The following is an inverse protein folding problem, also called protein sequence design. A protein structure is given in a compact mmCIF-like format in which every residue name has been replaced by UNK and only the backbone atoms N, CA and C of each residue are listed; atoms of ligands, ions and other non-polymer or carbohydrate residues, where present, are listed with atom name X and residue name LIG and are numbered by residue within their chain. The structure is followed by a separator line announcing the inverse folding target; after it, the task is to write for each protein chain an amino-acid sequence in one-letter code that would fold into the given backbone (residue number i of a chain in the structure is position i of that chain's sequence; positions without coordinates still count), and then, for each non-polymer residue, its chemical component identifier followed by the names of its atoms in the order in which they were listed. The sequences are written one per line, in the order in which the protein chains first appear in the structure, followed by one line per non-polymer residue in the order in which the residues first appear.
data_IF_247942130634
#
_entry.id   IF_247942130634
#
_cell.length_a   1.000
_cell.length_b   1.000
_cell.length_c   1.000
_cell.angle_alpha   90.00
_cell.angle_beta   90.00
_cell.angle_gamma   90.00
#
_symmetry.space_group_name_H-M   'P 1'
#
loop_
_entity.id
_entity.type
_entity.pdbx_description
1 polymer ?
#
# COMPACT_ATOMS: atom_id res chain seq x y z
N UNK A 1 -3.52 8.71 -0.35
CA UNK A 1 -3.86 7.64 -0.21
C UNK A 1 -4.24 7.40 1.58
N UNK A 2 -2.59 7.74 1.64
CA UNK A 2 -2.74 7.07 4.01
C UNK A 2 -3.97 8.03 4.25
N UNK A 3 -4.41 9.23 4.37
CA UNK A 3 -5.28 10.02 4.69
C UNK A 3 -6.42 9.29 4.67
N UNK A 4 -6.33 9.09 3.09
CA UNK A 4 -8.27 8.05 2.69
C UNK A 4 -8.15 6.95 3.78
N UNK A 5 -6.99 6.17 3.81
CA UNK A 5 -7.38 4.91 4.34
C UNK A 5 -7.78 5.53 5.97
N UNK A 6 -7.11 6.49 6.51
CA UNK A 6 -7.39 6.48 7.85
C UNK A 6 -8.37 7.05 8.08
N UNK A 7 -9.29 8.47 7.08
CA UNK A 7 -10.58 8.67 7.19
C UNK A 7 -11.71 7.54 6.69
N UNK A 8 -11.25 6.95 6.47
CA UNK A 8 -12.33 5.63 5.84
C UNK A 8 -12.45 4.74 7.72
N UNK A 9 -11.28 4.32 7.72
CA UNK A 9 -10.77 3.37 8.93
C UNK A 9 -11.82 4.21 10.39
N UNK A 10 -11.21 5.66 10.16
CA UNK A 10 -11.87 6.37 11.95
C UNK A 10 -13.82 6.32 11.14
N UNK A 11 -13.92 6.41 10.23
CA UNK A 11 -15.76 6.32 9.73
C UNK A 11 -16.14 4.91 10.01
N UNK A 12 -15.78 3.73 9.38
CA UNK A 12 -16.65 2.66 9.05
C UNK A 12 -15.72 1.39 10.14
N UNK A 13 -14.99 1.64 10.93
CA UNK A 13 -14.49 1.26 12.27
C UNK A 13 -14.06 -0.41 12.18
N UNK A 14 -14.49 -1.40 12.48
CA UNK A 14 -14.42 -2.46 12.81
C UNK A 14 -15.05 -3.06 11.53
N UNK A 15 -16.31 -2.26 10.45
CA UNK A 15 -16.94 -3.12 9.29
C UNK A 15 -16.15 -2.95 8.44
N UNK A 16 -14.34 -2.01 8.40
CA UNK A 16 -14.02 -2.73 7.18
C UNK A 16 -12.69 -2.93 7.42
N UNK A 17 -12.57 -4.20 6.71
CA UNK A 17 -11.13 -5.13 6.47
C UNK A 17 -10.51 -4.31 5.53
N UNK A 18 -9.25 -3.99 5.93
CA UNK A 18 -8.53 -3.20 4.63
C UNK A 18 -7.12 -4.16 4.56
N UNK A 19 -7.05 -4.39 3.48
CA UNK A 19 -5.79 -4.83 3.28
C UNK A 19 -5.12 -4.47 2.16
N UNK A 20 -3.74 -4.08 2.34
CA UNK A 20 -2.88 -3.21 1.30
C UNK A 20 -1.89 -4.68 0.68
N UNK A 21 -1.71 -4.27 -0.71
CA UNK A 21 -1.02 -5.37 -1.09
C UNK A 21 0.32 -4.04 -2.42
N UNK A 22 1.74 -4.09 -1.94
CA UNK A 22 2.61 -3.05 -2.98
C UNK A 22 2.80 -3.60 -4.12
N UNK A 23 2.79 -2.73 -4.51
CA UNK A 23 3.23 -3.26 -6.47
C UNK A 23 4.25 -2.26 -6.97
N UNK A 24 5.26 -2.71 -8.06
CA UNK A 24 5.92 -1.67 -8.78
C UNK A 24 5.71 -2.07 -10.32
N UNK A 25 6.44 -1.13 -11.41
CA UNK A 25 6.34 -1.35 -12.40
C UNK A 25 7.29 -1.39 -13.03
N UNK A 26 7.90 -1.55 -14.40
CA UNK A 26 8.28 -1.25 -15.33
C UNK A 26 10.62 -1.55 -15.02
N UNK A 27 10.82 -0.70 -14.44
CA UNK A 27 12.14 -0.62 -14.17
C UNK A 27 12.32 -0.50 -12.78
N UNK A 28 11.55 -0.21 -11.65
CA UNK A 28 11.43 -0.28 -10.50
C UNK A 28 11.58 -1.91 -10.04
N UNK A 29 12.20 -1.37 -8.71
CA UNK A 29 12.76 -3.18 -7.99
C UNK A 29 11.67 -3.08 -7.16
N UNK A 30 11.80 -4.64 -6.40
CA UNK A 30 10.76 -5.41 -5.59
C UNK A 30 11.17 -4.84 -4.20
N UNK A 31 12.18 -3.98 -3.77
CA UNK A 31 12.62 -3.44 -2.29
C UNK A 31 11.36 -2.94 -1.72
N UNK A 32 11.15 -2.14 -1.99
CA UNK A 32 10.13 -1.20 -1.20
C UNK A 32 8.90 -2.16 -1.15
N UNK A 33 8.41 -3.21 -1.96
CA UNK A 33 7.62 -3.94 -1.95
C UNK A 33 7.72 -4.95 -0.48
N UNK A 34 9.22 -5.83 -0.83
CA UNK A 34 9.40 -6.29 0.29
C UNK A 34 9.50 -5.62 1.73
N UNK A 35 10.20 -4.58 1.67
CA UNK A 35 10.04 -3.97 2.93
C UNK A 35 9.06 -3.91 3.65
N UNK A 36 8.02 -3.08 2.98
CA UNK A 36 6.67 -3.59 3.52
C UNK A 36 6.12 -4.93 4.10
N UNK A 37 6.37 -5.68 3.58
CA UNK A 37 5.97 -6.77 4.04
C UNK A 37 6.58 -7.51 5.28
N UNK A 38 7.84 -7.21 5.16
CA UNK A 38 9.04 -7.24 6.50
C UNK A 38 8.19 -6.54 7.51
N UNK A 39 8.19 -4.97 7.64
CA UNK A 39 7.65 -4.58 7.85
C UNK A 39 6.12 -4.70 9.01
N UNK A 40 5.25 -4.99 7.87
CA UNK A 40 4.05 -5.87 8.16
C UNK A 40 4.31 -7.03 9.01
N UNK A 41 4.84 -7.81 9.19
CA UNK A 41 4.91 -9.04 10.19
C UNK A 41 6.04 -8.47 11.41
N UNK A 42 6.80 -7.26 11.01
CA UNK A 42 6.93 -6.75 12.71
C UNK A 42 6.22 -5.78 12.75
N UNK A 43 4.80 -5.60 12.67
CA UNK A 43 3.93 -4.84 13.30
C UNK A 43 4.24 -3.37 13.07
N UNK A 44 5.08 -2.94 12.46
CA UNK A 44 5.82 -1.43 11.68
C UNK A 44 5.08 -1.08 10.46
N UNK A 45 3.71 -1.70 9.60
CA UNK A 45 3.39 -1.43 8.39
C UNK A 45 3.41 -0.09 8.34
N UNK A 46 2.56 0.81 8.97
CA UNK A 46 1.52 2.02 9.10
C UNK A 46 2.81 2.94 9.46
N UNK A 47 3.73 2.99 9.95
CA UNK A 47 4.74 3.44 10.21
C UNK A 47 6.18 3.65 9.07
N UNK A 48 6.81 2.72 8.74
CA UNK A 48 7.03 2.16 7.49
C UNK A 48 7.02 2.53 6.32
N UNK A 49 5.17 2.63 5.76
CA UNK A 49 4.78 2.84 4.84
C UNK A 49 5.02 3.89 4.95
N UNK A 50 4.28 5.24 5.95
CA UNK A 50 4.68 6.47 5.32
C UNK A 50 5.52 6.95 5.30
N UNK A 51 6.26 6.60 5.87
CA UNK A 51 8.37 7.26 5.68
C UNK A 51 8.63 6.40 4.35
N UNK A 52 8.17 5.51 4.08
CA UNK A 52 8.45 5.30 2.36
C UNK A 52 8.05 6.52 1.80
N UNK A 53 6.42 6.71 1.69
CA UNK A 53 5.85 7.99 1.13
C UNK A 53 6.61 8.98 1.51
N UNK A 54 7.04 9.29 2.26
CA UNK A 54 7.70 11.08 3.06
C UNK A 54 8.80 10.73 2.33
N UNK A 55 9.86 10.00 1.96
CA UNK A 55 11.31 9.44 1.40
C UNK A 55 10.75 9.51 -0.21
N UNK A 56 9.95 9.39 -0.94
CA UNK A 56 9.86 9.02 -1.86
C UNK A 56 9.25 10.17 -3.09
N UNK A 57 8.15 11.07 -2.06
CA UNK A 57 7.39 12.22 -2.67
C UNK A 57 7.57 13.16 -1.72
N UNK A 58 8.41 13.61 -0.70
CA UNK A 58 8.51 14.56 0.33
C UNK A 58 10.07 15.54 -0.70
N UNK A 59 11.09 13.87 -0.07
CA UNK A 59 12.41 14.37 0.22
C UNK A 59 12.73 14.07 -1.44
N UNK A 60 11.88 13.34 -2.32
CA UNK A 60 12.62 13.11 -3.97
C UNK A 60 13.93 11.94 -3.54
N UNK A 61 13.58 11.02 -3.00
CA UNK A 61 14.34 10.01 -2.96
C UNK A 61 14.21 9.05 -3.60
N UNK A 62 14.84 7.72 -4.04
CA UNK A 62 14.69 7.01 -4.82
C UNK A 62 14.28 6.00 -3.74
N UNK A 63 13.13 5.22 -3.30
CA UNK A 63 13.12 4.36 -2.40
C UNK A 63 13.49 2.92 -3.33
N UNK A 64 13.16 3.18 -4.79
CA UNK A 64 13.72 1.73 -5.24
C UNK A 64 15.25 1.33 -5.46
N UNK A 65 15.83 1.81 -4.42
CA UNK A 65 17.59 1.37 -4.33
C UNK A 65 17.50 0.89 -2.81
N UNK A 66 18.81 -0.34 -3.16
CA UNK A 66 18.91 -1.05 -1.53
C UNK A 66 19.05 -0.06 -0.61
N UNK A 67 19.79 0.48 -0.90
CA UNK A 67 20.81 1.61 0.08
C UNK A 67 19.67 2.33 0.86
N UNK A 68 18.59 2.74 0.33
CA UNK A 68 17.67 3.50 1.02
C UNK A 68 17.16 3.03 1.81
N UNK A 69 16.36 1.78 1.25
CA UNK A 69 15.60 0.37 2.55
C UNK A 69 16.37 0.91 3.49
N UNK A 70 17.71 0.31 3.17
CA UNK A 70 19.04 -0.05 4.58
C UNK A 70 18.56 1.10 5.59
N UNK A 71 18.78 2.17 4.77
CA UNK A 71 18.95 3.28 5.35
C UNK A 71 17.43 3.70 6.73
N UNK A 72 16.47 3.45 5.66
CA UNK A 72 15.01 3.65 6.77
C UNK A 72 15.49 2.43 7.56
N UNK A 73 15.48 0.77 7.34
CA UNK A 73 15.71 0.10 8.35
C UNK A 73 16.61 0.65 9.67
N UNK A 74 17.68 1.11 9.51
CA UNK A 74 18.14 1.70 10.78
C UNK A 74 17.71 2.62 11.32
N UNK A 75 16.98 3.24 10.82
CA UNK A 75 15.85 4.02 11.79
C UNK A 75 14.79 3.31 12.60
N UNK A 76 14.33 2.15 12.51
CA UNK A 76 13.76 1.39 13.04
C UNK A 76 14.19 0.50 13.97
N UNK A 77 15.65 0.13 13.60
CA UNK A 77 16.39 -0.51 14.08
C UNK A 77 16.04 -2.26 13.92
N UNK A 78 16.05 -2.77 12.52
CA UNK A 78 15.51 -3.54 11.56
C UNK A 78 16.02 -4.12 10.35
N UNK A 79 17.30 -3.32 10.52
CA UNK A 79 18.21 -3.78 9.82
C UNK A 79 18.60 -5.15 9.61
N UNK A 80 18.79 -5.85 10.53
CA UNK A 80 18.40 -8.01 10.38
C UNK A 80 17.37 -8.32 9.75
N UNK A 81 16.06 -8.29 9.89
CA UNK A 81 15.12 -8.54 9.47
C UNK A 81 14.75 -7.56 7.77
N UNK A 82 15.36 -7.06 8.01
CA UNK A 82 15.10 -6.37 6.01
C UNK A 82 15.91 -7.28 5.51
N UNK A 83 17.34 -7.68 6.02
CA UNK A 83 18.67 -8.19 5.16
C UNK A 83 18.20 -9.58 5.26
N UNK A 84 17.31 -10.45 6.18
CA UNK A 84 16.95 -11.85 5.90
C UNK A 84 15.69 -11.85 5.31
N UNK A 85 14.89 -11.00 5.55
CA UNK A 85 13.29 -10.83 4.71
C UNK A 85 13.91 -10.52 3.52
N UNK A 86 14.32 -9.90 3.11
CA UNK A 86 14.89 -9.47 1.36
C UNK A 86 15.33 -10.90 0.55
N UNK A 87 15.81 -11.78 1.37
CA UNK A 87 15.72 -13.14 0.34
C UNK A 87 14.96 -14.02 1.10
N UNK A 88 13.78 -14.30 1.53
CA UNK A 88 12.79 -14.95 2.35
C UNK A 88 11.93 -15.59 0.95
N UNK A 89 11.24 -16.72 0.82
CA UNK A 89 10.95 -17.24 0.29
C UNK A 89 9.38 -16.98 0.34
N UNK A 90 9.04 -16.84 1.34
CA UNK A 90 7.99 -15.96 2.01
C UNK A 90 7.25 -14.67 1.98
N UNK A 91 8.31 -13.64 1.57
CA UNK A 91 8.11 -12.56 1.25
C UNK A 91 8.64 -12.43 -0.19
N UNK A 92 9.09 -13.02 -0.69
CA UNK A 92 8.76 -12.96 -2.49
C UNK A 92 7.54 -13.58 -3.30
N UNK A 93 6.83 -14.45 -2.04
CA UNK A 93 5.59 -15.35 -2.10
C UNK A 93 4.51 -14.21 -2.25
N UNK A 94 4.40 -13.17 -1.10
CA UNK A 94 3.14 -12.24 -1.21
C UNK A 94 3.82 -11.10 -2.05
N UNK A 95 4.84 -10.87 -2.57
CA UNK A 95 5.09 -9.47 -3.48
C UNK A 95 4.56 -10.23 -5.14
N UNK A 96 4.59 -11.72 -5.01
CA UNK A 96 4.06 -12.36 -5.94
C UNK A 96 2.78 -12.09 -6.32
N UNK A 97 2.34 -12.76 -4.88
CA UNK A 97 0.44 -12.22 -4.65
C UNK A 97 -0.12 -11.22 -4.92
N UNK A 98 1.08 -9.88 -4.95
CA UNK A 98 0.60 -8.59 -5.29
C UNK A 98 0.75 -7.88 -6.43
N UNK A 99 1.62 -8.79 -7.28
CA UNK A 99 1.73 -8.78 -8.83
C UNK A 99 0.40 -9.34 -9.17
N UNK A 100 -0.36 -10.58 -9.12
CA UNK A 100 -0.91 -11.34 -9.44
C UNK A 100 -2.02 -10.78 -9.09
N UNK A 101 -2.49 -10.24 -7.90
CA UNK A 101 -3.94 -9.41 -8.06
C UNK A 101 -3.71 -7.71 -8.82
N UNK A 102 -2.53 -7.43 -8.95
CA UNK A 102 -2.11 -6.35 -9.89
C UNK A 102 -2.88 -6.56 -11.02
N UNK A 103 -2.59 -7.53 -11.50
CA UNK A 103 -3.07 -8.32 -13.36
C UNK A 103 -4.40 -8.39 -13.23
N UNK A 104 -4.92 -9.55 -12.28
CA UNK A 104 -6.06 -9.82 -12.14
C UNK A 104 -7.04 -8.91 -12.13
N UNK A 105 -6.77 -7.00 -11.31
CA UNK A 105 -7.74 -6.59 -11.45
C UNK A 105 -7.50 -5.38 -12.24
N UNK A 106 -6.07 -5.48 -13.06
CA UNK A 106 -6.03 -4.11 -14.39
C UNK A 106 -5.91 -2.93 -13.47
N UNK A 107 -4.81 -2.93 -12.28
CA UNK A 107 -4.39 -2.28 -11.58
C UNK A 107 -3.04 -1.58 -12.04
N UNK A 108 -3.44 -0.43 -12.93
CA UNK A 108 -2.35 0.28 -13.81
C UNK A 108 -2.30 1.90 -13.35
N UNK A 109 -2.73 1.95 -11.89
CA UNK A 109 -2.34 3.46 -11.85
C UNK A 109 -2.96 2.96 -9.93
N UNK A 110 -2.11 4.26 -9.20
CA UNK A 110 -2.43 3.93 -7.96
C UNK A 110 -2.44 5.37 -7.31
N UNK A 111 -3.56 5.38 -5.78
CA UNK A 111 -4.06 4.17 -5.39
C UNK A 111 -5.03 3.40 -6.27
N UNK A 112 -5.25 2.14 -6.63
CA UNK A 112 -6.24 1.24 -6.84
C UNK A 112 -7.22 0.73 -5.68
N UNK A 113 -8.38 0.57 -5.52
CA UNK A 113 -8.85 0.02 -4.20
C UNK A 113 -9.55 -1.13 -5.03
N UNK A 114 -9.84 -1.97 -4.74
CA UNK A 114 -10.88 -3.36 -4.92
C UNK A 114 -12.04 -3.70 -3.65
N UNK A 115 -13.15 -3.38 -3.60
CA UNK A 115 -14.31 -3.50 -2.93
C UNK A 115 -14.78 -4.87 -3.34
N UNK A 116 -14.72 -6.06 -1.92
CA UNK A 116 -15.32 -7.20 -1.89
C UNK A 116 -15.13 -8.05 -3.51
N UNK A 117 -14.23 -7.66 -3.39
CA UNK A 117 -13.33 -8.45 -4.60
C UNK A 117 -14.08 -8.11 -6.02
N UNK A 118 -14.80 -6.97 -6.43
CA UNK A 118 -15.27 -6.88 -7.60
C UNK A 118 -15.29 -5.72 -8.18
N UNK A 119 -15.60 -4.47 -6.85
CA UNK A 119 -15.39 -3.18 -7.51
C UNK A 119 -14.65 -2.60 -7.39
N UNK A 120 -13.89 -1.92 -8.66
CA UNK A 120 -12.48 -1.44 -8.50
C UNK A 120 -12.54 0.65 -8.83
N UNK A 121 -12.03 0.98 -7.56
CA UNK A 121 -12.23 2.26 -7.68
C UNK A 121 -11.10 3.00 -7.42
N UNK A 122 -10.40 4.01 -8.15
CA UNK A 122 -9.25 4.83 -8.68
C UNK A 122 -9.58 6.13 -8.88
N UNK A 123 -8.64 7.03 -8.53
CA UNK A 123 -8.68 8.52 -9.19
C UNK A 123 -8.94 8.83 -10.63
N UNK A 124 -8.75 8.10 -11.69
CA UNK A 124 -9.04 8.45 -12.89
C UNK A 124 -10.96 8.13 -12.86
N UNK A 125 -11.16 7.17 -12.80
CA UNK A 125 -12.53 6.70 -12.44
C UNK A 125 -13.46 7.57 -11.69
N UNK A 126 -12.71 7.89 -10.23
CA UNK A 126 -13.59 9.22 -9.58
C UNK A 126 -13.53 10.45 -9.81
N UNK A 127 -13.12 10.97 -11.14
CA UNK A 127 -13.01 12.20 -11.89
C UNK A 127 -11.42 13.24 -11.35
N UNK A 128 -10.92 11.92 -11.37
CA UNK A 128 -9.41 12.74 -11.46
C UNK A 128 -8.34 12.77 -10.23
N UNK A 129 -8.89 13.15 -9.12
CA UNK A 129 -8.43 13.28 -8.07
C UNK A 129 -8.65 12.18 -6.78
N UNK A 130 -7.69 12.37 -5.70
CA UNK A 130 -7.36 11.36 -4.28
C UNK A 130 -8.61 11.46 -3.66
N UNK A 131 -9.08 12.84 -3.69
CA UNK A 131 -9.86 13.48 -2.89
C UNK A 131 -11.40 13.21 -3.74
N UNK A 132 -11.77 13.34 -4.58
CA UNK A 132 -12.88 13.00 -5.10
C UNK A 132 -13.01 11.20 -5.06
N UNK A 133 -12.02 10.25 -5.08
CA UNK A 133 -12.05 9.22 -5.20
C UNK A 133 -12.58 8.71 -3.48
N UNK A 134 -12.16 9.40 -2.71
CA UNK A 134 -12.23 9.06 -1.38
C UNK A 134 -13.62 9.56 -1.00
N UNK A 135 -14.01 10.79 -1.59
CA UNK A 135 -15.84 10.56 -1.65
C UNK A 135 -16.41 9.86 -1.99
N UNK A 136 -16.09 9.47 -3.17
CA UNK A 136 -16.66 8.53 -3.96
C UNK A 136 -16.67 6.95 -2.95
N UNK A 137 -15.76 6.77 -2.28
CA UNK A 137 -15.00 5.51 -1.67
C UNK A 137 -16.54 5.52 -0.10
N UNK A 138 -16.05 6.62 0.68
CA UNK A 138 -16.82 6.61 1.65
C UNK A 138 -18.53 6.30 1.16
N UNK A 139 -19.33 7.22 -0.14
CA UNK A 139 -20.69 6.77 -0.44
C UNK A 139 -20.79 5.64 -0.66
N UNK A 140 -19.89 4.62 -1.50
CA UNK A 140 -19.77 3.25 -1.82
C UNK A 140 -20.25 2.35 -0.68
N UNK A 141 -19.21 2.74 0.26
CA UNK A 141 -19.03 1.83 1.65
C UNK A 141 -20.29 2.16 2.28
N UNK A 142 -20.41 3.31 2.54
CA UNK A 142 -21.94 3.53 3.23
C UNK A 142 -22.84 3.00 2.83
N UNK A 143 -23.68 2.84 1.02
CA UNK A 143 -24.46 1.95 0.59
C UNK A 143 -24.29 0.57 1.29
N UNK A 144 -23.17 -0.04 0.59
CA UNK A 144 -22.98 -1.41 1.31
C UNK A 144 -23.36 -1.80 2.67
N UNK A 145 -23.07 -1.01 3.45
CA UNK A 145 -22.99 -0.73 4.70
C UNK A 145 -24.56 -0.38 5.43
N UNK A 146 -25.44 0.30 4.18
CA UNK A 146 -26.63 0.67 4.81
C UNK A 146 -26.73 1.73 6.21
N UNK A 147 -25.26 2.47 5.26
CA UNK A 147 -25.46 3.78 6.15
C UNK A 147 -26.27 5.46 5.66
N UNK A 148 -26.95 4.79 4.69
CA UNK A 148 -27.62 6.27 3.84
C UNK A 148 -29.23 5.75 3.78
#
# INVERSE_FOLDING_TARGET
FLETSKKLRAKFKDKLYHKKYPIYWGQQTAFPAKAFYIADELGLEEKFTQELFDTNFKLHVNIFQPRVIQRLSQHYKIEQEIRDGMKSPSIEAKVNESLALANKYNANETPTIILNKVLKVTPSISGGTTEMMTENLELIIGDILGYN
#
